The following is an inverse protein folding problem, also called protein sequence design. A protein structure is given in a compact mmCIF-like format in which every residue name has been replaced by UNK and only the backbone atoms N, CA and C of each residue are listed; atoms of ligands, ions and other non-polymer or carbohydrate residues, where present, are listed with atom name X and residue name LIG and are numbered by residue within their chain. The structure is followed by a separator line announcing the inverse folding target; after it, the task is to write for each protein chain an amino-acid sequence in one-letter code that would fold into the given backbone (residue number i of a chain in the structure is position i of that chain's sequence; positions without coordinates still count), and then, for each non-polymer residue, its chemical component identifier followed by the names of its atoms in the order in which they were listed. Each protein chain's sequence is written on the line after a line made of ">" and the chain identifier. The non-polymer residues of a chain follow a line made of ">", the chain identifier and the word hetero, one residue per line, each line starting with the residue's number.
data_IF_718992069902
#
_entry.id   IF_718992069902
#
_cell.length_a   1.000
_cell.length_b   1.000
_cell.length_c   1.000
_cell.angle_alpha   90.00
_cell.angle_beta   90.00
_cell.angle_gamma   90.00
#
_symmetry.space_group_name_H-M   'P 1'
#
loop_
_entity.id
_entity.type
_entity.pdbx_description
1 polymer ?
#
# COMPACT_ATOMS: atom_id res chain seq x y z
N UNK A 1 -27.29 38.92 37.32
CA UNK A 1 -26.82 38.45 36.18
C UNK A 1 -28.19 38.92 35.18
N UNK A 2 -28.72 39.21 34.25
CA UNK A 2 -30.01 39.37 33.44
C UNK A 2 -29.66 37.74 32.41
N UNK A 3 -31.51 37.07 32.07
CA UNK A 3 -31.43 36.23 31.37
C UNK A 3 -30.82 36.04 30.46
N UNK A 4 -30.58 37.58 29.66
CA UNK A 4 -29.93 37.30 28.31
C UNK A 4 -28.35 36.97 29.01
N UNK A 5 -27.27 37.52 29.65
CA UNK A 5 -26.50 37.42 29.99
C UNK A 5 -25.96 36.13 30.62
N UNK A 6 -26.95 35.40 30.88
CA UNK A 6 -26.96 33.80 31.31
C UNK A 6 -27.16 33.23 29.79
N UNK A 7 -28.11 33.38 29.02
CA UNK A 7 -28.40 32.47 27.90
C UNK A 7 -27.00 32.51 27.13
N UNK A 8 -26.42 33.87 27.04
CA UNK A 8 -25.26 34.01 26.30
C UNK A 8 -24.12 33.38 27.13
N UNK A 9 -23.54 33.36 27.81
CA UNK A 9 -22.70 32.39 28.54
C UNK A 9 -22.71 31.15 28.89
N UNK A 10 -24.03 30.54 28.55
CA UNK A 10 -24.30 29.30 27.97
C UNK A 10 -23.75 28.59 26.89
N UNK A 11 -23.91 29.79 25.75
CA UNK A 11 -24.25 29.49 24.03
C UNK A 11 -22.51 29.27 23.85
N UNK A 12 -21.73 30.37 24.58
CA UNK A 12 -20.35 30.39 24.98
C UNK A 12 -19.59 29.23 25.24
N UNK A 13 -19.92 29.05 26.19
CA UNK A 13 -19.62 27.52 26.91
C UNK A 13 -20.01 26.64 25.80
N UNK A 14 -20.81 26.38 25.46
CA UNK A 14 -21.42 25.18 24.75
C UNK A 14 -20.66 25.24 23.39
N UNK A 15 -20.55 26.52 22.52
CA UNK A 15 -19.32 26.88 21.45
C UNK A 15 -18.04 26.45 21.68
N UNK A 16 -17.60 26.45 23.02
CA UNK A 16 -15.84 26.80 23.01
C UNK A 16 -15.76 25.12 23.12
N UNK A 17 -16.70 24.14 24.09
CA UNK A 17 -16.79 22.99 24.21
C UNK A 17 -16.79 21.85 23.15
N UNK A 18 -17.80 22.28 22.03
CA UNK A 18 -18.36 21.91 20.65
C UNK A 18 -16.44 22.65 19.88
N UNK A 19 -15.84 23.30 19.97
CA UNK A 19 -14.73 23.16 19.47
C UNK A 19 -13.80 22.85 19.82
N UNK A 20 -13.46 22.45 20.87
CA UNK A 20 -12.70 21.66 21.86
C UNK A 20 -12.52 20.34 20.98
N UNK A 21 -13.71 19.62 21.28
CA UNK A 21 -14.57 18.32 20.73
C UNK A 21 -14.02 18.20 19.11
N UNK A 22 -14.50 19.07 18.63
CA UNK A 22 -14.26 18.65 17.01
C UNK A 22 -12.43 19.16 16.61
N UNK A 23 -12.06 19.90 17.56
CA UNK A 23 -10.66 19.89 17.63
C UNK A 23 -9.86 18.69 18.04
N UNK A 24 -9.88 17.79 19.18
CA UNK A 24 -9.93 16.85 19.69
C UNK A 24 -9.91 15.38 17.95
N UNK A 25 -11.07 15.23 17.63
CA UNK A 25 -11.74 14.81 16.62
C UNK A 25 -10.74 14.83 15.58
N UNK A 26 -10.65 16.00 15.18
CA UNK A 26 -9.58 16.25 13.45
C UNK A 26 -8.20 15.69 13.76
N UNK A 27 -7.62 15.87 15.10
CA UNK A 27 -6.42 15.68 15.54
C UNK A 27 -6.42 14.00 15.20
N UNK A 28 -7.18 13.30 16.25
CA UNK A 28 -6.83 11.79 16.34
C UNK A 28 -7.31 11.33 14.93
N UNK A 29 -8.39 11.56 14.12
CA UNK A 29 -8.48 11.24 12.33
C UNK A 29 -7.30 11.48 11.62
N UNK A 30 -6.43 12.27 11.91
CA UNK A 30 -5.42 12.78 11.21
C UNK A 30 -4.25 12.23 11.86
N UNK A 31 -4.50 11.89 12.42
CA UNK A 31 -2.97 10.84 13.25
C UNK A 31 -3.23 9.73 13.22
N UNK A 32 -4.36 9.13 12.93
CA UNK A 32 -4.70 7.60 12.42
C UNK A 32 -4.43 7.48 11.24
N UNK A 33 -4.76 8.55 10.60
CA UNK A 33 -4.41 8.90 8.87
C UNK A 33 -3.02 8.85 8.18
N UNK A 34 -2.64 9.43 9.35
CA UNK A 34 -0.86 9.67 8.92
C UNK A 34 -0.27 7.94 9.04
N UNK A 35 -0.12 7.51 10.16
CA UNK A 35 -0.02 6.03 10.33
C UNK A 35 -0.60 5.08 9.64
N UNK A 36 -1.76 4.88 9.34
CA UNK A 36 -2.38 4.08 7.79
C UNK A 36 -1.52 4.52 6.58
N UNK A 37 -1.61 5.62 6.39
CA UNK A 37 -0.56 5.78 4.79
C UNK A 37 0.93 5.54 5.48
N UNK A 38 1.68 5.59 6.53
CA UNK A 38 3.13 5.82 6.22
C UNK A 38 2.73 3.80 6.55
N UNK A 39 2.10 3.22 6.84
CA UNK A 39 2.48 1.85 6.49
C UNK A 39 2.24 1.06 5.36
N UNK A 40 0.95 2.29 4.86
CA UNK A 40 1.15 1.80 2.79
C UNK A 40 2.43 1.95 2.21
N UNK A 41 2.88 3.69 2.55
CA UNK A 41 3.66 4.11 1.85
C UNK A 41 4.97 3.15 2.25
N UNK A 42 5.35 2.42 3.65
CA UNK A 42 6.70 1.92 3.61
C UNK A 42 6.57 0.39 3.07
N UNK A 43 5.19 -0.17 2.78
CA UNK A 43 5.22 -1.82 2.21
C UNK A 43 5.22 -1.56 0.65
N UNK A 44 4.33 -0.12 0.36
CA UNK A 44 5.09 -0.16 -1.53
C UNK A 44 6.24 0.22 -1.56
N UNK A 45 7.07 1.01 -0.55
CA UNK A 45 8.49 1.38 -0.56
C UNK A 45 9.52 0.18 -0.65
N UNK A 46 8.82 -1.10 0.38
CA UNK A 46 9.95 -1.89 0.36
C UNK A 46 9.59 -3.05 -1.07
N UNK A 47 8.04 -3.44 -1.38
CA UNK A 47 8.20 -4.07 -2.37
C UNK A 47 8.66 -3.36 -3.62
N UNK A 48 8.43 -1.99 -3.82
CA UNK A 48 9.57 -1.44 -5.11
C UNK A 48 10.94 -1.64 -4.66
N UNK A 49 11.44 -1.82 -3.57
CA UNK A 49 13.05 -2.08 -3.35
C UNK A 49 13.60 -3.00 -3.93
N UNK A 50 12.59 -4.38 -3.65
CA UNK A 50 12.65 -5.43 -3.93
C UNK A 50 12.99 -6.03 -5.24
N UNK A 51 11.32 -5.11 -5.61
CA UNK A 51 11.43 -5.58 -7.62
C UNK A 51 12.32 -4.62 -8.13
N UNK A 52 13.15 -3.71 -7.63
CA UNK A 52 14.50 -3.23 -8.20
C UNK A 52 15.85 -3.72 -8.43
N UNK A 53 15.64 -4.95 -6.94
CA UNK A 53 16.57 -5.28 -6.94
C UNK A 53 16.14 -6.96 -8.02
N UNK A 54 15.56 -7.24 -7.64
CA UNK A 54 14.87 -8.72 -8.60
C UNK A 54 14.98 -8.25 -9.89
N UNK A 55 15.23 -7.02 -10.53
CA UNK A 55 14.52 -6.42 -11.62
C UNK A 55 15.96 -6.50 -12.35
N UNK A 56 17.32 -5.76 -11.15
CA UNK A 56 18.66 -6.17 -11.43
C UNK A 56 19.51 -6.90 -12.23
N UNK A 57 19.18 -8.42 -11.06
CA UNK A 57 19.53 -9.36 -11.35
C UNK A 57 18.67 -10.33 -12.52
N UNK A 58 17.90 -10.05 -12.52
CA UNK A 58 16.47 -11.44 -13.52
C UNK A 58 16.94 -10.16 -15.08
N UNK A 59 16.65 -9.17 -15.21
CA UNK A 59 16.81 -8.93 -16.53
C UNK A 59 17.70 -9.41 -17.53
N UNK A 60 16.89 -10.20 -18.57
CA UNK A 60 16.83 -10.39 -19.86
C UNK A 60 17.30 -11.25 -19.58
N UNK A 61 16.91 -12.51 -18.53
CA UNK A 61 16.38 -13.67 -18.36
C UNK A 61 15.35 -14.05 -18.96
N UNK A 62 15.53 -15.55 -19.58
CA UNK A 62 14.38 -16.06 -20.67
C UNK A 62 13.03 -16.38 -19.86
N UNK A 63 12.05 -15.98 -20.44
CA UNK A 63 10.58 -16.31 -20.30
C UNK A 63 10.39 -17.78 -19.35
N UNK A 64 10.60 -18.77 -19.78
CA UNK A 64 10.29 -19.79 -19.34
C UNK A 64 11.00 -20.40 -18.04
N UNK A 65 12.42 -19.89 -17.77
CA UNK A 65 13.17 -19.69 -16.61
C UNK A 65 12.97 -18.97 -15.49
N UNK A 66 11.91 -17.59 -15.83
CA UNK A 66 11.34 -16.73 -14.88
C UNK A 66 10.12 -17.38 -14.67
N UNK A 67 9.30 -17.98 -15.09
CA UNK A 67 8.01 -19.15 -15.07
C UNK A 67 8.43 -20.02 -14.12
N UNK A 68 9.76 -21.01 -14.45
CA UNK A 68 10.29 -22.14 -13.06
C UNK A 68 10.63 -21.50 -12.51
N UNK A 69 11.61 -20.47 -11.98
CA UNK A 69 11.88 -19.87 -10.50
C UNK A 69 10.68 -19.73 -9.27
N UNK A 70 9.38 -18.72 -10.52
CA UNK A 70 8.08 -18.53 -9.49
C UNK A 70 7.68 -19.58 -9.04
N UNK A 71 7.29 -20.40 -9.95
CA UNK A 71 6.69 -21.68 -9.78
C UNK A 71 7.11 -22.65 -8.70
N UNK A 72 8.71 -22.62 -8.93
CA UNK A 72 9.06 -23.51 -7.73
C UNK A 72 9.35 -22.79 -6.17
N UNK A 73 9.05 -21.27 -6.31
CA UNK A 73 8.85 -20.59 -4.85
C UNK A 73 7.24 -20.78 -4.79
N UNK A 74 6.59 -20.67 -5.79
CA UNK A 74 5.01 -20.69 -4.87
C UNK A 74 4.52 -22.55 -4.50
N UNK A 75 5.35 -23.24 -4.96
CA UNK A 75 5.53 -24.47 -3.95
C UNK A 75 5.82 -25.09 -2.60
N UNK A 76 7.03 -23.60 -2.75
CA UNK A 76 7.53 -23.97 -1.38
C UNK A 76 6.44 -23.23 -0.25
N UNK A 77 5.35 -22.19 -0.56
CA UNK A 77 4.97 -21.36 0.66
C UNK A 77 4.22 -22.09 1.22
N UNK A 78 5.05 -21.43 2.63
CA UNK A 78 4.54 -22.19 3.57
C UNK A 78 2.68 -20.82 4.06
N UNK A 79 1.70 -21.44 3.86
CA UNK A 79 1.15 -20.46 4.54
C UNK A 79 -0.27 -20.09 3.44
N UNK A 80 0.08 -18.94 2.50
CA UNK A 80 -0.47 -18.57 1.60
C UNK A 80 -0.69 -19.53 0.31
N UNK A 81 -1.65 -19.77 -0.50
CA UNK A 81 -1.95 -20.20 -1.71
C UNK A 81 -0.94 -19.38 -2.76
N UNK A 82 0.00 -19.12 -2.94
CA UNK A 82 0.67 -18.09 -4.20
C UNK A 82 0.44 -18.49 -5.74
N UNK A 83 0.12 -17.78 -6.09
CA UNK A 83 -0.56 -17.77 -7.79
C UNK A 83 0.04 -17.65 -8.61
N UNK A 84 0.65 -18.18 -9.69
CA UNK A 84 1.18 -17.59 -11.05
C UNK A 84 0.71 -18.17 -12.04
N UNK A 85 0.56 -16.90 -12.77
CA UNK A 85 -0.57 -17.33 -13.81
C UNK A 85 0.66 -16.28 -15.01
N UNK A 86 0.46 -16.95 -16.40
CA UNK A 86 0.74 -16.52 -17.26
C UNK A 86 -0.19 -15.32 -18.21
N UNK A 87 -0.48 -14.42 -18.57
CA UNK A 87 -0.91 -13.43 -19.86
C UNK A 87 -0.68 -13.06 -20.75
N UNK A 88 -0.07 -13.60 -22.18
CA UNK A 88 0.68 -12.95 -23.21
C UNK A 88 2.33 -12.96 -22.76
N UNK A 89 2.81 -11.51 -22.61
CA UNK A 89 4.04 -11.43 -22.86
C UNK A 89 4.26 -11.18 -21.11
N UNK A 90 2.98 -11.29 -20.05
CA UNK A 90 3.61 -11.32 -18.67
C UNK A 90 2.92 -12.21 -17.40
N UNK A 91 3.98 -12.90 -17.05
CA UNK A 91 4.19 -13.65 -15.50
C UNK A 91 3.48 -13.02 -14.45
N UNK A 92 2.31 -13.01 -13.96
CA UNK A 92 1.67 -12.87 -12.63
C UNK A 92 2.34 -13.95 -11.66
N UNK A 93 2.88 -13.33 -10.18
CA UNK A 93 3.32 -14.19 -9.43
C UNK A 93 1.80 -12.92 -7.87
N UNK A 94 1.47 -13.51 -7.64
CA UNK A 94 0.04 -12.77 -7.27
C UNK A 94 0.17 -11.51 -7.77
N UNK A 95 0.22 -10.12 -7.31
CA UNK A 95 -0.16 -9.26 -7.36
C UNK A 95 1.21 -8.69 -8.11
N UNK A 96 2.41 -8.92 -8.33
CA UNK A 96 3.43 -8.74 -8.78
C UNK A 96 3.24 -9.11 -10.45
N UNK A 97 3.51 -8.30 -11.30
CA UNK A 97 3.74 -8.10 -12.95
C UNK A 97 5.25 -8.66 -12.86
N UNK A 98 5.76 -9.33 -13.90
CA UNK A 98 6.73 -9.82 -14.37
C UNK A 98 6.35 -9.19 -16.27
N UNK A 99 7.49 -8.41 -16.92
CA UNK A 99 7.02 -8.00 -18.11
C UNK A 99 7.88 -8.83 -19.23
N UNK A 100 7.64 -9.19 -20.17
CA UNK A 100 8.83 -9.69 -20.90
C UNK A 100 8.48 -9.05 -22.19
N UNK A 101 9.68 -8.76 -22.89
CA UNK A 101 9.94 -7.82 -24.23
C UNK A 101 10.74 -9.25 -25.09
N UNK A 102 10.74 -9.60 -25.97
CA UNK A 102 11.29 -10.53 -27.06
C UNK A 102 11.57 -12.12 -26.54
N UNK A 103 10.42 -12.17 -25.47
CA UNK A 103 10.64 -13.80 -24.77
C UNK A 103 12.10 -13.67 -23.07
N UNK A 104 12.29 -12.12 -23.10
CA UNK A 104 13.20 -12.04 -22.18
C UNK A 104 12.68 -11.14 -21.17
N UNK A 105 12.96 -11.37 -19.67
CA UNK A 105 12.66 -10.34 -18.59
C UNK A 105 13.06 -8.93 -19.19
N UNK A 106 12.00 -7.53 -19.10
CA UNK A 106 12.20 -6.58 -19.72
C UNK A 106 12.34 -5.38 -18.07
N UNK A 107 11.31 -5.70 -17.55
CA UNK A 107 10.46 -5.44 -16.15
C UNK A 107 9.61 -5.65 -15.30
N UNK A 108 9.82 -5.48 -13.92
CA UNK A 108 9.35 -5.83 -12.72
C UNK A 108 8.42 -5.41 -12.62
N UNK A 109 6.94 -5.11 -12.00
CA UNK A 109 6.13 -4.33 -11.42
C UNK A 109 5.37 -3.40 -12.44
N UNK A 110 4.64 -1.93 -11.92
CA UNK A 110 3.63 -1.52 -12.88
C UNK A 110 4.40 -0.65 -14.14
N UNK A 111 5.77 -1.06 -14.46
CA UNK A 111 6.22 -0.18 -15.25
C UNK A 111 6.56 -0.61 -16.63
#
# INVERSE_FOLDING_TARGET
>A
MTRATKAVVVMLAFAVSASILFAYLWIDRSISLSYARQGEDTAIGTVRGLELILEHEWRGLPEPEVFHKLNAVAAQGAGAKIVVKKEGNIIWFDEVRFNFDEGRLKSIGDK
#
